data_IF_100417376824
#
_entry.id   IF_100417376824
#
_cell.length_a   1.000
_cell.length_b   1.000
_cell.length_c   1.000
_cell.angle_alpha   90.00
_cell.angle_beta   90.00
_cell.angle_gamma   90.00
#
_symmetry.space_group_name_H-M   'P 1'
#
loop_
_entity.id
_entity.type
_entity.pdbx_description
1 polymer ?
#
# COMPACT_ATOMS: atom_id res chain seq x y z
N UNK A 1 -13.81 -9.88 27.97
CA UNK A 1 -14.70 -9.37 26.61
C UNK A 1 -13.70 -7.84 26.13
N UNK A 2 -13.65 -7.96 24.84
CA UNK A 2 -13.10 -6.85 24.00
C UNK A 2 -13.98 -6.24 22.63
N UNK A 3 -15.00 -5.47 22.82
CA UNK A 3 -15.55 -4.68 22.03
C UNK A 3 -15.05 -3.76 21.37
N UNK A 4 -14.99 -3.81 20.05
CA UNK A 4 -14.64 -2.77 19.28
C UNK A 4 -15.74 -1.60 18.75
N UNK A 5 -15.36 -0.47 18.31
CA UNK A 5 -16.43 0.34 18.11
C UNK A 5 -15.74 1.30 17.07
N UNK A 6 -15.04 1.33 15.48
CA UNK A 6 -14.67 2.35 14.76
C UNK A 6 -15.94 3.19 13.86
N UNK A 7 -15.74 4.33 13.88
CA UNK A 7 -16.83 5.47 12.66
C UNK A 7 -15.91 5.89 12.28
N UNK A 8 -15.72 5.86 10.93
CA UNK A 8 -14.39 6.99 10.29
C UNK A 8 -15.37 7.69 9.07
N UNK A 9 -15.89 9.11 9.07
CA UNK A 9 -15.88 10.10 8.32
C UNK A 9 -15.00 10.35 7.27
N UNK A 10 -15.39 10.26 5.97
CA UNK A 10 -14.26 10.52 4.89
C UNK A 10 -14.98 11.49 3.65
N UNK A 11 -15.55 12.69 3.94
CA UNK A 11 -15.45 13.67 2.97
C UNK A 11 -14.58 13.74 1.97
N UNK A 12 -14.62 14.07 0.55
CA UNK A 12 -13.18 14.69 -0.37
C UNK A 12 -14.19 15.83 -1.71
N UNK A 13 -13.56 16.46 -1.83
CA UNK A 13 -13.39 17.37 -2.87
C UNK A 13 -12.49 16.73 -3.60
N UNK A 14 -12.88 17.02 -5.74
CA UNK A 14 -12.08 16.21 -6.61
C UNK A 14 -12.17 17.01 -7.80
N UNK A 15 -11.21 17.90 -7.96
CA UNK A 15 -11.39 19.35 -8.70
C UNK A 15 -10.40 18.64 -10.07
N UNK A 16 -10.53 18.54 -11.60
CA UNK A 16 -10.12 17.88 -12.33
C UNK A 16 -9.94 19.30 -13.71
N UNK A 17 -8.89 19.71 -13.95
CA UNK A 17 -8.72 20.21 -15.46
C UNK A 17 -8.00 20.00 -16.12
N UNK A 18 -8.62 19.48 -17.62
CA UNK A 18 -7.71 19.32 -18.26
C UNK A 18 -7.91 20.40 -19.85
N UNK A 19 -6.69 20.35 -20.50
CA UNK A 19 -6.47 21.48 -21.25
C UNK A 19 -5.68 20.94 -22.98
N UNK A 20 -6.30 20.66 -23.94
CA UNK A 20 -5.33 20.25 -25.05
C UNK A 20 -4.64 21.39 -25.69
N UNK A 21 -3.35 21.39 -26.02
CA UNK A 21 -2.98 22.35 -26.63
C UNK A 21 -2.12 22.34 -27.86
N UNK A 22 -1.76 23.65 -28.13
CA UNK A 22 -1.18 23.37 -30.00
C UNK A 22 -0.18 22.62 -30.07
N UNK A 23 0.22 21.64 -30.91
CA UNK A 23 1.59 21.05 -31.23
C UNK A 23 1.57 19.55 -30.58
N UNK A 24 -0.25 19.13 -30.52
CA UNK A 24 -0.22 17.93 -29.03
C UNK A 24 0.57 17.98 -27.56
N UNK A 25 -0.04 18.48 -27.27
CA UNK A 25 0.14 19.07 -25.61
C UNK A 25 -0.50 19.24 -24.92
N UNK A 26 -0.75 18.62 -23.61
CA UNK A 26 -1.61 18.41 -22.67
C UNK A 26 -1.44 18.81 -21.17
N UNK A 27 -2.21 19.90 -20.89
CA UNK A 27 -2.09 20.21 -19.17
C UNK A 27 -3.19 20.09 -18.76
N UNK A 28 -2.54 19.02 -17.17
CA UNK A 28 -3.47 18.75 -16.62
C UNK A 28 -3.16 19.47 -15.24
N UNK A 29 -4.50 19.77 -14.21
CA UNK A 29 -4.52 20.28 -13.27
C UNK A 29 -5.72 19.16 -12.14
N UNK A 30 -5.07 18.68 -11.07
CA UNK A 30 -5.40 17.85 -10.36
C UNK A 30 -5.31 18.74 -8.74
N UNK A 31 -6.78 18.97 -8.38
CA UNK A 31 -6.43 18.85 -6.82
C UNK A 31 -7.60 18.22 -5.88
N UNK A 32 -7.15 17.69 -4.60
CA UNK A 32 -7.93 16.85 -3.77
C UNK A 32 -7.92 17.54 -2.51
N UNK A 33 -9.06 17.87 -2.09
CA UNK A 33 -9.01 18.22 -0.44
C UNK A 33 -9.88 17.04 0.04
N UNK A 34 -9.19 16.11 1.47
CA UNK A 34 -10.32 15.44 1.56
C UNK A 34 -10.02 15.54 3.48
N UNK A 35 -11.30 15.72 4.14
CA UNK A 35 -11.23 15.72 5.61
C UNK A 35 -11.50 13.92 5.94
N UNK A 36 -11.06 13.65 7.13
CA UNK A 36 -11.28 12.50 7.63
C UNK A 36 -11.20 12.79 9.27
N UNK A 37 -12.74 11.87 9.64
CA UNK A 37 -13.14 12.04 11.17
C UNK A 37 -12.91 10.74 11.32
N UNK A 38 -12.16 10.31 12.49
CA UNK A 38 -12.12 8.65 13.25
C UNK A 38 -12.43 8.99 14.46
N UNK A 39 -13.02 8.07 14.98
CA UNK A 39 -13.60 8.11 16.44
C UNK A 39 -13.20 6.41 16.83
N UNK A 40 -12.47 5.78 17.24
CA UNK A 40 -12.24 4.31 17.83
C UNK A 40 -12.50 4.60 19.03
N UNK A 41 -13.08 3.39 19.22
CA UNK A 41 -12.82 2.96 21.42
C UNK A 41 -12.84 1.68 21.06
N UNK A 42 -12.08 1.14 22.11
CA UNK A 42 -11.66 -0.31 22.46
C UNK A 42 -11.63 -0.11 24.02
N UNK A 43 -12.15 -1.56 24.30
CA UNK A 43 -12.63 -1.67 25.23
C UNK A 43 -12.11 -2.99 26.07
N UNK A 44 -11.29 -3.37 27.14
CA UNK A 44 -10.60 -4.71 27.40
C UNK A 44 -11.04 -5.10 28.88
N UNK A 45 -11.51 -6.37 29.35
CA UNK A 45 -12.13 -6.37 30.76
C UNK A 45 -11.96 -7.58 30.95
N UNK A 46 -11.40 -7.95 31.61
CA UNK A 46 -10.45 -9.28 32.18
C UNK A 46 -11.45 -9.56 33.96
N UNK A 47 -12.56 -10.63 33.59
CA UNK A 47 -13.10 -10.95 34.85
C UNK A 47 -12.69 -12.50 35.53
N UNK A 48 -12.44 -12.31 36.94
CA UNK A 48 -12.43 -13.95 37.00
C UNK A 48 -13.30 -14.02 38.42
N UNK A 49 -14.10 -15.61 38.43
CA UNK A 49 -14.89 -15.13 39.58
C UNK A 49 -16.21 -14.05 39.88
N UNK A 50 -17.00 -13.36 38.41
CA UNK A 50 -17.47 -12.57 38.73
C UNK A 50 -16.75 -10.98 39.39
N UNK A 51 -15.58 -11.16 39.73
CA UNK A 51 -14.75 -9.94 40.03
C UNK A 51 -14.09 -9.36 38.62
N UNK A 52 -14.39 -8.37 38.62
CA UNK A 52 -13.31 -7.48 37.09
C UNK A 52 -12.09 -6.84 37.88
N UNK A 53 -11.13 -7.76 37.19
CA UNK A 53 -9.46 -7.55 37.16
C UNK A 53 -9.34 -6.28 36.48
N UNK A 54 -9.09 -6.32 35.30
CA UNK A 54 -8.95 -4.97 34.66
C UNK A 54 -10.00 -4.37 34.07
N UNK A 55 -9.73 -3.21 33.90
CA UNK A 55 -10.96 -2.39 32.93
C UNK A 55 -9.89 -1.54 31.92
N UNK A 56 -9.74 -1.91 31.04
CA UNK A 56 -8.41 -0.80 30.56
C UNK A 56 -9.69 -0.34 29.23
N UNK A 57 -9.67 1.10 28.80
CA UNK A 57 -10.31 1.91 28.07
C UNK A 57 -9.33 2.57 26.99
N UNK A 58 -9.65 2.22 25.89
CA UNK A 58 -8.90 3.41 24.72
C UNK A 58 -9.13 3.20 23.74
N UNK A 59 -9.60 5.57 23.87
CA UNK A 59 -10.38 5.90 22.63
C UNK A 59 -9.14 6.56 22.16
N UNK A 60 -9.61 6.71 20.74
CA UNK A 60 -9.00 7.66 20.12
C UNK A 60 -10.19 8.12 19.09
N UNK A 61 -10.14 9.80 19.29
CA UNK A 61 -10.25 10.77 18.32
C UNK A 61 -9.63 11.41 17.53
N UNK A 62 -10.21 11.29 16.40
CA UNK A 62 -8.90 12.18 15.31
C UNK A 62 -9.46 12.57 13.97
N UNK A 63 -8.78 14.11 13.89
CA UNK A 63 -9.26 14.23 12.65
C UNK A 63 -7.49 14.93 11.77
N UNK A 64 -7.75 14.68 10.41
CA UNK A 64 -7.12 14.71 9.43
C UNK A 64 -7.50 15.37 8.54
N UNK A 65 -6.63 16.68 8.10
CA UNK A 65 -7.04 17.45 6.54
C UNK A 65 -5.56 16.81 5.89
N UNK A 66 -6.15 17.13 4.51
CA UNK A 66 -5.41 16.96 3.54
C UNK A 66 -5.42 17.18 2.17
N UNK A 67 -4.67 18.22 1.78
CA UNK A 67 -4.63 18.85 0.32
C UNK A 67 -3.84 18.56 -0.85
N UNK A 68 -3.84 17.90 -1.66
CA UNK A 68 -3.10 17.27 -2.76
C UNK A 68 -3.13 17.82 -4.33
N UNK A 69 -2.21 18.68 -4.27
CA UNK A 69 -2.28 19.69 -5.75
C UNK A 69 -1.58 18.92 -7.03
N UNK A 70 -1.90 19.19 -7.77
CA UNK A 70 -0.85 17.84 -9.26
C UNK A 70 -1.16 18.90 -10.41
N UNK A 71 0.38 19.15 -11.11
CA UNK A 71 -0.02 19.94 -11.97
C UNK A 71 0.74 18.75 -13.23
N UNK A 72 0.42 18.29 -14.19
CA UNK A 72 0.79 17.51 -15.45
C UNK A 72 0.86 18.19 -16.60
N UNK A 73 1.94 18.28 -17.04
CA UNK A 73 2.27 18.57 -18.58
C UNK A 73 3.14 17.54 -19.41
N UNK A 74 2.50 17.25 -20.56
CA UNK A 74 2.44 15.93 -21.21
C UNK A 74 2.76 16.38 -23.13
N UNK A 75 3.92 16.09 -23.53
CA UNK A 75 3.47 16.47 -25.25
C UNK A 75 3.99 14.84 -26.45
N UNK A 76 3.38 15.14 -26.92
CA UNK A 76 3.37 13.83 -28.06
C UNK A 76 4.75 14.34 -28.98
N UNK A 77 5.59 13.42 -29.22
CA UNK A 77 6.41 13.47 -30.34
C UNK A 77 6.02 12.51 -31.22
N UNK A 78 6.95 12.26 -32.59
CA UNK A 78 6.90 11.28 -33.36
C UNK A 78 7.56 9.66 -32.74
N UNK A 79 8.60 9.89 -31.73
CA UNK A 79 9.07 8.95 -31.41
C UNK A 79 8.72 8.37 -29.69
N UNK A 80 7.47 9.47 -29.24
CA UNK A 80 6.82 8.92 -28.21
C UNK A 80 6.37 10.16 -27.09
N UNK A 81 5.90 10.09 -26.00
CA UNK A 81 5.41 11.24 -25.20
C UNK A 81 6.29 11.27 -24.16
N UNK A 82 6.52 12.53 -24.01
CA UNK A 82 7.67 13.25 -23.16
C UNK A 82 6.46 13.99 -22.07
N UNK A 83 6.11 13.47 -20.42
CA UNK A 83 5.73 14.04 -20.01
C UNK A 83 6.15 14.28 -18.42
N UNK A 84 5.80 15.23 -17.44
CA UNK A 84 6.46 15.60 -16.27
C UNK A 84 5.10 16.30 -15.60
N UNK A 85 5.41 16.40 -14.56
CA UNK A 85 4.50 16.78 -13.26
C UNK A 85 4.77 17.24 -11.60
N UNK A 86 4.41 17.85 -11.24
CA UNK A 86 4.73 17.87 -10.25
C UNK A 86 3.77 17.81 -8.95
N UNK A 87 3.48 17.40 -8.10
CA UNK A 87 2.59 17.19 -7.14
C UNK A 87 3.47 17.72 -6.30
N UNK A 88 2.48 18.14 -4.94
CA UNK A 88 2.54 18.40 -3.83
C UNK A 88 1.27 17.67 -2.54
N UNK A 89 1.72 17.25 -1.94
CA UNK A 89 0.70 16.93 -0.63
C UNK A 89 0.24 17.74 0.45
N UNK A 90 -0.21 18.10 1.17
CA UNK A 90 0.07 18.37 2.54
C UNK A 90 -1.17 18.34 3.75
N UNK A 91 -0.65 17.53 4.87
CA UNK A 91 -1.56 17.06 5.81
C UNK A 91 -1.35 17.63 6.84
N UNK A 92 -2.56 17.79 7.36
CA UNK A 92 -2.27 18.32 8.93
C UNK A 92 -3.41 17.14 10.30
N UNK A 93 -2.82 16.56 10.66
CA UNK A 93 -3.51 15.47 11.69
C UNK A 93 -3.44 16.12 13.08
N UNK A 94 -4.56 15.51 13.99
CA UNK A 94 -4.73 15.99 15.15
C UNK A 94 -5.66 14.77 16.16
N UNK A 95 -4.90 13.89 16.75
CA UNK A 95 -5.06 12.87 17.34
C UNK A 95 -5.14 13.72 19.10
N UNK A 96 -6.87 13.27 19.43
CA UNK A 96 -7.05 13.05 21.21
C UNK A 96 -7.41 11.69 21.40
N UNK A 97 -6.19 11.07 22.44
CA UNK A 97 -6.28 9.52 22.91
C UNK A 97 -6.88 9.65 24.00
N UNK A 98 -7.80 9.14 24.86
CA UNK A 98 -8.93 9.36 26.38
C UNK A 98 -9.12 7.34 27.00
N UNK A 99 -9.20 7.28 27.85
CA UNK A 99 -9.05 6.20 28.73
C UNK A 99 -8.12 5.86 29.31
N UNK A 100 -7.70 4.93 29.64
CA UNK A 100 -6.36 4.29 30.37
C UNK A 100 -5.42 5.32 30.61
N UNK A 101 -4.87 5.77 29.30
CA UNK A 101 -3.67 6.79 29.13
C UNK A 101 -4.74 7.57 28.28
N UNK A 102 -4.15 9.07 28.43
CA UNK A 102 -4.33 10.16 27.90
C UNK A 102 -3.50 11.02 26.87
N UNK A 103 -3.66 11.70 25.83
CA UNK A 103 -2.90 11.98 25.52
C UNK A 103 -3.45 12.87 24.13
N UNK A 104 -2.44 14.09 23.29
CA UNK A 104 -2.53 14.70 22.04
C UNK A 104 -1.82 14.65 21.40
N UNK A 105 -2.07 14.22 19.93
CA UNK A 105 -0.49 14.42 19.04
C UNK A 105 -1.02 15.01 17.91
N UNK A 106 -0.69 15.97 17.59
CA UNK A 106 -0.48 16.80 16.14
C UNK A 106 0.73 16.65 15.27
N UNK A 107 0.49 16.46 14.14
CA UNK A 107 1.32 16.33 13.31
C UNK A 107 0.81 16.86 11.83
N UNK A 108 2.06 17.51 11.19
CA UNK A 108 2.22 18.54 9.31
C UNK A 108 2.94 17.37 9.12
N UNK A 109 2.49 17.15 7.59
CA UNK A 109 3.63 16.29 6.95
C UNK A 109 3.14 16.89 5.07
N UNK A 110 4.00 17.07 5.14
CA UNK A 110 4.35 17.28 3.45
C UNK A 110 5.04 16.40 2.75
N UNK A 111 4.30 15.80 1.48
CA UNK A 111 5.25 15.40 0.44
C UNK A 111 5.27 16.18 -1.28
N UNK A 112 6.55 16.89 -1.70
CA UNK A 112 7.17 17.16 -3.07
C UNK A 112 7.38 16.65 -3.79
N UNK A 113 7.11 16.24 -4.77
CA UNK A 113 7.28 15.27 -6.17
C UNK A 113 7.32 15.78 -7.65
N UNK A 114 8.74 16.46 -7.77
CA UNK A 114 8.97 16.34 -9.14
C UNK A 114 9.17 14.96 -10.01
N UNK A 115 8.77 15.50 -11.28
CA UNK A 115 9.22 13.74 -12.56
C UNK A 115 8.74 14.36 -13.66
N UNK A 116 9.60 13.15 -14.23
CA UNK A 116 9.39 13.26 -15.87
C UNK A 116 9.56 11.53 -16.19
N UNK A 117 8.75 11.53 -17.30
CA UNK A 117 8.62 10.49 -17.56
C UNK A 117 8.37 10.20 -19.07
N UNK A 118 9.06 9.12 -20.25
CA UNK A 118 9.12 8.69 -21.59
C UNK A 118 8.71 7.91 -21.78
N UNK A 119 7.67 7.84 -22.57
CA UNK A 119 6.48 6.28 -22.95
C UNK A 119 6.95 6.79 -24.38
N UNK A 120 7.61 5.20 -25.09
CA UNK A 120 7.20 5.00 -26.62
C UNK A 120 6.98 3.47 -27.13
N UNK A 121 6.96 3.51 -28.50
CA UNK A 121 6.97 2.15 -28.84
C UNK A 121 7.76 2.47 -30.13
N UNK A 122 8.57 1.03 -30.06
CA UNK A 122 9.73 0.76 -31.35
C UNK A 122 9.30 -0.59 -31.82
N UNK A 123 8.73 -1.08 -32.99
CA UNK A 123 8.33 -2.32 -33.28
C UNK A 123 7.09 -3.13 -32.60
N UNK A 124 7.36 -3.63 -31.94
CA UNK A 124 6.95 -4.67 -30.60
C UNK A 124 7.54 -4.09 -29.59
N UNK A 125 8.22 -3.58 -29.11
CA UNK A 125 8.75 -3.02 -27.72
C UNK A 125 8.06 -1.60 -27.63
N UNK A 126 7.00 -1.73 -26.03
CA UNK A 126 6.53 -0.72 -26.28
C UNK A 126 7.26 -0.39 -24.44
N UNK A 127 7.87 1.18 -24.54
CA UNK A 127 8.43 1.15 -23.07
C UNK A 127 8.54 2.63 -22.49
N UNK A 128 8.42 2.47 -21.05
CA UNK A 128 8.41 3.65 -20.58
C UNK A 128 9.45 3.42 -19.32
N UNK A 129 10.25 5.26 -19.49
CA UNK A 129 11.33 5.35 -18.48
C UNK A 129 10.73 6.69 -17.61
N UNK A 130 10.91 6.65 -16.87
CA UNK A 130 10.64 7.84 -15.76
C UNK A 130 11.80 7.97 -14.63
N UNK A 131 12.14 9.01 -14.51
CA UNK A 131 12.81 9.85 -12.83
C UNK A 131 12.24 10.56 -12.48
N UNK A 132 12.22 10.74 -10.62
CA UNK A 132 11.50 11.79 -9.98
C UNK A 132 12.67 11.76 -8.89
N UNK A 133 12.07 12.93 -8.21
CA UNK A 133 12.41 13.02 -6.82
C UNK A 133 11.39 13.34 -5.57
N UNK A 134 11.29 12.85 -4.99
CA UNK A 134 10.82 13.35 -3.77
C UNK A 134 10.88 14.10 -2.56
N UNK A 135 10.37 14.92 -1.92
CA UNK A 135 10.87 15.30 -0.88
C UNK A 135 9.84 15.53 0.53
N UNK A 136 9.67 14.63 1.49
CA UNK A 136 9.25 14.59 3.08
C UNK A 136 9.47 15.08 3.71
N UNK A 137 8.46 16.27 4.56
CA UNK A 137 8.71 16.54 5.51
C UNK A 137 7.69 16.32 6.47
N UNK A 138 8.28 16.10 7.74
CA UNK A 138 7.36 16.05 8.90
C UNK A 138 7.98 16.83 10.03
N UNK A 139 6.38 17.22 10.62
CA UNK A 139 6.78 17.93 12.23
C UNK A 139 5.61 17.70 13.20
N UNK A 140 6.07 16.90 13.90
CA UNK A 140 5.39 16.39 14.94
C UNK A 140 5.31 17.78 15.99
N UNK A 141 4.53 17.87 17.21
CA UNK A 141 4.26 19.03 17.90
C UNK A 141 5.10 18.32 19.42
N UNK A 142 6.39 19.25 19.77
CA UNK A 142 7.05 18.96 21.00
C UNK A 142 8.43 17.90 20.05
N UNK A 143 8.47 17.68 19.03
CA UNK A 143 9.93 17.11 18.42
C UNK A 143 9.93 18.14 17.55
N UNK A 144 11.78 17.82 17.20
CA UNK A 144 12.39 18.36 15.91
C UNK A 144 11.67 17.78 14.32
N UNK A 145 11.61 19.23 13.66
CA UNK A 145 11.42 18.34 11.89
C UNK A 145 12.10 17.71 11.81
N UNK A 146 12.14 17.24 10.59
CA UNK A 146 12.80 16.54 9.68
C UNK A 146 12.75 16.54 8.34
N UNK A 147 13.26 16.27 7.29
CA UNK A 147 13.44 16.51 6.05
C UNK A 147 14.05 14.50 5.35
N UNK A 148 13.52 14.37 3.90
CA UNK A 148 13.76 13.20 3.60
C UNK A 148 13.70 13.25 2.24
N UNK A 149 14.73 13.13 1.51
CA UNK A 149 15.03 13.39 -0.16
C UNK A 149 15.22 11.43 -1.15
N UNK A 150 14.20 11.55 -1.70
CA UNK A 150 14.21 10.13 -2.38
C UNK A 150 14.18 10.11 -3.72
N UNK A 151 15.46 9.32 -4.46
CA UNK A 151 15.00 9.55 -5.97
C UNK A 151 14.25 8.01 -6.14
N UNK A 152 13.36 8.41 -7.03
CA UNK A 152 12.34 7.33 -7.51
C UNK A 152 12.64 7.30 -9.25
N UNK A 153 13.04 6.53 -9.61
CA UNK A 153 13.14 5.90 -10.92
C UNK A 153 11.99 4.73 -11.15
N UNK A 154 11.38 4.81 -12.34
CA UNK A 154 10.64 3.77 -13.00
C UNK A 154 10.76 3.67 -14.65
N UNK A 155 10.77 1.88 -14.44
CA UNK A 155 10.69 1.50 -16.01
C UNK A 155 9.46 0.35 -16.13
N UNK A 156 9.49 0.64 -17.21
CA UNK A 156 8.13 -0.43 -17.56
C UNK A 156 8.37 -0.96 -19.14
N UNK A 157 8.77 -1.95 -20.00
CA UNK A 157 9.09 -2.96 -20.49
C UNK A 157 8.05 -3.70 -21.31
N UNK A 158 7.50 -3.59 -22.19
CA UNK A 158 6.75 -4.61 -22.93
C UNK A 158 6.98 -4.73 -24.30
N UNK A 159 7.15 -6.16 -24.50
CA UNK A 159 7.39 -6.84 -25.79
C UNK A 159 6.33 -7.39 -26.07
N UNK A 160 5.41 -7.51 -27.16
CA UNK A 160 4.37 -8.11 -27.96
C UNK A 160 4.70 -8.63 -28.58
N UNK A 161 5.23 -10.65 -28.55
CA UNK A 161 5.38 -11.28 -29.13
C UNK A 161 3.98 -11.61 -30.58
N UNK A 162 3.05 -11.32 -30.40
CA UNK A 162 1.70 -11.44 -31.26
C UNK A 162 0.60 -10.33 -30.09
N UNK A 163 -0.51 -10.19 -31.24
CA UNK A 163 -1.32 -9.59 -31.01
C UNK A 163 -1.94 -9.88 -29.13
N UNK A 164 -1.67 -11.20 -28.86
CA UNK A 164 -2.18 -11.93 -28.05
C UNK A 164 -1.43 -12.83 -26.96
N UNK A 165 -0.25 -12.55 -26.93
CA UNK A 165 1.36 -12.87 -26.63
C UNK A 165 2.08 -11.66 -26.08
N UNK A 166 2.09 -11.38 -24.93
CA UNK A 166 3.16 -10.37 -24.32
C UNK A 166 4.45 -10.65 -23.16
N UNK A 167 5.35 -10.32 -22.76
CA UNK A 167 6.16 -10.05 -22.06
C UNK A 167 6.59 -8.59 -21.49
N UNK A 168 5.77 -8.75 -20.24
CA UNK A 168 6.02 -6.81 -19.43
C UNK A 168 6.82 -7.55 -18.00
N UNK A 169 7.83 -6.41 -18.04
CA UNK A 169 8.56 -6.03 -16.59
C UNK A 169 8.34 -4.77 -16.27
N UNK A 170 7.70 -4.50 -14.84
CA UNK A 170 8.48 -3.06 -14.17
C UNK A 170 8.92 -3.30 -13.14
N UNK A 171 9.80 -2.06 -13.17
CA UNK A 171 10.52 -1.49 -11.88
C UNK A 171 10.25 -0.53 -11.21
N UNK A 172 10.14 -0.21 -9.84
CA UNK A 172 10.04 1.28 -9.86
C UNK A 172 10.69 1.11 -8.28
N UNK A 173 11.00 2.56 -7.77
CA UNK A 173 11.62 3.00 -6.21
C UNK A 173 10.74 3.74 -6.08
N UNK A 174 10.20 3.21 -4.82
CA UNK A 174 8.65 4.29 -3.95
C UNK A 174 9.16 4.47 -2.66
N UNK A 175 9.04 5.68 -2.21
CA UNK A 175 9.00 6.55 -0.91
C UNK A 175 7.56 6.23 0.05
N UNK A 176 8.01 5.61 1.46
CA UNK A 176 6.77 4.98 2.60
C UNK A 176 7.24 6.00 3.45
N UNK A 177 6.23 6.95 3.75
CA UNK A 177 6.11 7.33 4.91
C UNK A 177 5.44 7.23 6.02
N UNK A 178 6.48 7.05 7.22
CA UNK A 178 5.57 6.60 8.63
C UNK A 178 4.03 6.96 9.15
N UNK A 179 3.00 6.52 9.21
CA UNK A 179 1.97 6.75 10.02
C UNK A 179 2.10 7.95 11.08
N UNK A 180 1.16 8.21 11.21
CA UNK A 180 0.62 9.10 12.66
C UNK A 180 0.84 8.01 13.71
N UNK A 181 -0.19 6.79 13.94
CA UNK A 181 -0.20 5.97 14.84
C UNK A 181 1.47 5.09 15.08
N UNK A 182 2.04 5.25 14.11
CA UNK A 182 3.50 4.47 13.87
C UNK A 182 4.40 5.53 14.77
N UNK A 183 4.18 7.13 14.77
CA UNK A 183 5.15 7.99 15.25
C UNK A 183 4.18 8.16 16.67
N UNK A 184 3.19 8.22 17.54
CA UNK A 184 2.42 8.54 18.37
C UNK A 184 3.81 7.75 19.47
N UNK A 185 4.11 8.38 20.32
CA UNK A 185 4.53 8.02 21.69
C UNK A 185 4.02 7.65 22.75
N UNK A 186 2.51 7.91 22.68
CA UNK A 186 1.64 7.57 23.64
C UNK A 186 1.22 6.12 23.33
N UNK A 187 1.31 5.49 24.94
CA UNK A 187 1.59 4.16 25.11
C UNK A 187 -0.20 3.73 24.92
N UNK A 188 -0.24 3.02 24.47
CA UNK A 188 -1.94 1.79 24.07
C UNK A 188 -1.86 0.58 24.59
N UNK A 189 -2.81 0.45 25.56
CA UNK A 189 -2.90 -0.65 26.38
C UNK A 189 -3.55 -1.55 25.02
N UNK A 190 -3.11 -3.00 25.05
CA UNK A 190 -4.25 -3.66 24.32
C UNK A 190 -4.91 -4.41 25.15
N UNK A 191 -4.01 -5.28 26.52
CA UNK A 191 -4.80 -5.58 27.16
C UNK A 191 -3.45 -5.68 28.63
N UNK A 192 -4.13 -6.72 29.77
CA UNK A 192 -2.95 -6.31 30.60
C UNK A 192 -1.49 -6.84 31.01
N UNK A 193 -1.51 -7.19 29.61
CA UNK A 193 0.37 -8.03 29.30
C UNK A 193 0.62 -7.66 27.83
N UNK A 194 0.05 -6.50 27.20
CA UNK A 194 0.29 -5.92 25.92
C UNK A 194 0.33 -4.98 26.10
N UNK A 195 1.01 -3.84 25.30
CA UNK A 195 1.52 -2.65 25.19
C UNK A 195 1.62 -1.99 23.73
N UNK A 196 1.21 -1.09 22.73
CA UNK A 196 1.58 -0.75 21.78
C UNK A 196 2.33 0.53 22.16
N UNK A 197 3.86 0.80 21.68
CA UNK A 197 4.21 2.37 21.74
C UNK A 197 4.77 2.33 19.97
N UNK A 198 4.30 3.66 19.48
CA UNK A 198 5.12 3.97 18.18
C UNK A 198 6.40 4.93 18.72
N UNK A 199 7.17 5.37 17.84
CA UNK A 199 8.21 5.60 17.85
C UNK A 199 8.09 7.09 16.47
N UNK A 200 8.45 8.10 17.63
CA UNK A 200 8.66 10.03 16.83
C UNK A 200 10.10 10.04 15.64
N UNK A 201 10.76 9.03 15.83
CA UNK A 201 12.10 8.82 15.23
C UNK A 201 12.09 7.99 13.82
N UNK A 202 10.60 7.70 13.72
CA UNK A 202 10.60 6.61 12.58
C UNK A 202 11.18 7.53 11.22
N UNK A 203 11.81 6.87 10.48
CA UNK A 203 12.46 7.54 9.13
C UNK A 203 11.22 6.81 8.05
N UNK A 204 11.46 8.14 6.64
CA UNK A 204 10.66 6.77 5.36
C UNK A 204 11.65 6.71 5.29
N UNK A 205 11.27 5.15 4.77
CA UNK A 205 11.82 3.99 3.84
C UNK A 205 11.92 3.69 2.71
N UNK A 206 12.34 2.68 2.04
CA UNK A 206 12.34 3.08 0.22
C UNK A 206 11.97 1.39 0.16
N UNK A 207 10.98 1.55 -1.09
CA UNK A 207 10.62 0.02 -1.82
C UNK A 207 11.08 -0.12 -3.15
N UNK A 208 11.88 -0.90 -3.26
CA UNK A 208 12.09 -1.20 -4.33
C UNK A 208 11.24 -2.44 -4.72
N UNK A 209 10.52 -1.95 -5.83
CA UNK A 209 9.39 -3.15 -6.06
C UNK A 209 9.89 -3.29 -7.96
N UNK A 210 9.53 -4.61 -8.38
CA UNK A 210 10.02 -5.66 -9.32
C UNK A 210 8.58 -6.11 -9.68
N UNK A 211 7.98 -6.53 -11.14
CA UNK A 211 6.59 -7.18 -11.26
C UNK A 211 7.12 -7.74 -12.87
N UNK A 212 7.41 -9.40 -13.08
CA UNK A 212 7.30 -9.77 -14.45
C UNK A 212 5.60 -10.32 -14.84
N UNK A 213 5.37 -10.09 -16.08
CA UNK A 213 3.89 -10.72 -16.11
C UNK A 213 3.96 -11.40 -17.51
N UNK A 214 3.80 -12.57 -17.96
CA UNK A 214 3.57 -13.07 -18.64
C UNK A 214 2.34 -13.78 -19.45
N UNK A 215 1.77 -13.05 -20.76
CA UNK A 215 0.25 -13.68 -20.62
C UNK A 215 0.46 -14.02 -22.67
N UNK A 216 -0.06 -15.15 -21.94
CA UNK A 216 -0.38 -16.20 -23.37
C UNK A 216 -2.07 -16.33 -23.63
N UNK A 217 -2.68 -15.85 -24.77
CA UNK A 217 -3.76 -16.23 -25.60
C UNK A 217 -4.32 -17.04 -26.66
N UNK A 218 -5.00 -18.13 -27.10
CA UNK A 218 -5.50 -18.52 -27.91
C UNK A 218 -6.61 -19.55 -28.11
N UNK A 219 -7.25 -18.95 -28.84
CA UNK A 219 -9.15 -19.03 -28.54
C UNK A 219 -9.33 -18.82 -27.43
N UNK A 220 -10.04 -20.09 -26.82
CA UNK A 220 -10.52 -20.00 -25.34
C UNK A 220 -9.55 -20.11 -24.18
N UNK A 221 -8.34 -19.95 -24.70
CA UNK A 221 -7.49 -20.56 -23.32
C UNK A 221 -6.34 -19.33 -23.19
N UNK A 222 -6.10 -18.75 -21.90
CA UNK A 222 -5.78 -17.60 -21.43
C UNK A 222 -4.55 -18.13 -20.35
N UNK A 223 -3.40 -18.13 -20.51
CA UNK A 223 -2.65 -18.59 -19.52
C UNK A 223 -1.84 -16.98 -19.06
N UNK A 224 -1.42 -17.55 -17.70
CA UNK A 224 -1.02 -15.67 -17.18
C UNK A 224 -0.24 -15.71 -15.81
N UNK A 225 1.00 -15.63 -16.46
CA UNK A 225 2.22 -15.95 -14.99
C UNK A 225 2.62 -14.96 -14.50
N UNK A 226 2.39 -14.46 -13.25
CA UNK A 226 3.26 -13.17 -12.78
C UNK A 226 4.32 -13.71 -11.76
N UNK A 227 5.38 -12.53 -11.77
CA UNK A 227 6.23 -12.79 -10.72
C UNK A 227 6.35 -11.13 -10.35
N UNK A 228 6.73 -11.50 -8.78
CA UNK A 228 6.76 -10.20 -8.52
C UNK A 228 8.03 -10.19 -6.80
N UNK A 229 8.46 -8.87 -6.96
CA UNK A 229 9.31 -9.09 -6.50
C UNK A 229 9.46 -7.45 -5.26
N UNK A 230 9.93 -7.47 -4.07
CA UNK A 230 9.75 -6.10 -3.31
C UNK A 230 11.24 -6.36 -2.49
N UNK A 231 11.16 -5.01 -2.19
CA UNK A 231 12.63 -5.63 -1.09
C UNK A 231 12.35 -3.84 -0.46
N UNK A 232 12.20 -3.81 0.66
CA UNK A 232 12.37 -2.38 1.56
C UNK A 232 13.38 -2.88 2.97
N UNK A 233 14.32 -2.32 2.27
CA UNK A 233 15.15 -1.69 3.09
C UNK A 233 15.02 -1.06 4.25
N UNK A 234 15.51 -0.55 5.82
CA UNK A 234 15.15 -0.06 6.83
C UNK A 234 13.33 0.14 7.08
N UNK A 235 12.65 -0.98 6.38
CA UNK A 235 11.37 -1.19 6.34
C UNK A 235 10.60 -0.76 8.29
N UNK A 236 10.01 0.24 8.51
CA UNK A 236 8.76 0.10 9.84
C UNK A 236 8.04 -1.08 9.70
N UNK A 237 8.45 -1.58 10.98
CA UNK A 237 7.76 -2.69 11.14
C UNK A 237 8.27 -2.86 13.07
N UNK A 238 7.13 -3.77 13.22
CA UNK A 238 6.29 -4.03 14.83
C UNK A 238 7.69 -5.05 15.20
N UNK A 239 8.50 -5.03 16.73
CA UNK A 239 9.44 -5.94 17.35
C UNK A 239 8.43 -6.16 18.14
N UNK A 240 8.44 -6.91 19.22
CA UNK A 240 7.84 -7.41 20.60
C UNK A 240 9.17 -7.57 20.98
N UNK A 241 9.07 -6.54 22.49
CA UNK A 241 10.28 -6.60 24.02
C UNK A 241 9.15 -7.04 24.90
N UNK A 242 10.40 -7.61 26.05
CA UNK A 242 9.59 -7.59 27.09
C UNK A 242 10.26 -6.60 28.12
N UNK A 243 9.61 -6.15 28.40
CA UNK A 243 9.78 -5.34 29.96
C UNK A 243 8.88 -4.80 30.61
N UNK A 244 9.05 -4.89 32.08
CA UNK A 244 8.68 -4.93 33.08
C UNK A 244 7.14 -5.76 33.30
N UNK A 245 7.86 -7.08 33.32
CA UNK A 245 6.58 -8.54 32.76
C UNK A 245 5.75 -8.04 31.90
N UNK A 246 5.34 -7.18 30.77
CA UNK A 246 5.00 -6.95 29.92
C UNK A 246 5.28 -6.98 28.80
N UNK A 247 4.68 -7.55 27.82
CA UNK A 247 5.40 -7.23 26.06
C UNK A 247 4.79 -6.32 25.25
N UNK A 248 5.50 -5.81 25.37
CA UNK A 248 6.00 -4.11 24.43
C UNK A 248 5.99 -4.63 22.80
N UNK A 249 5.05 -4.16 21.57
CA UNK A 249 4.89 -3.68 20.70
C UNK A 249 5.61 -2.62 20.06
N UNK A 250 7.00 -2.69 19.89
CA UNK A 250 7.29 -1.20 19.87
C UNK A 250 7.26 -1.23 17.57
N UNK A 251 6.98 0.15 17.64
CA UNK A 251 7.85 0.20 15.74
C UNK A 251 9.02 1.11 15.82
N UNK A 252 9.66 0.62 14.76
CA UNK A 252 11.60 0.58 14.72
C UNK A 252 11.50 0.43 12.76
N UNK A 253 12.37 1.66 12.62
CA UNK A 253 12.53 1.14 11.49
C UNK A 253 14.23 0.04 11.39
N UNK A 254 13.65 -1.33 10.98
CA UNK A 254 14.27 -2.58 11.08
C UNK A 254 15.37 -2.97 10.01
N UNK A 255 15.82 -4.22 10.25
CA UNK A 255 16.96 -3.79 8.55
C UNK A 255 16.44 -4.05 7.46
N UNK A 256 15.13 -5.05 7.41
CA UNK A 256 14.60 -4.81 6.03
C UNK A 256 13.48 -6.28 6.25
N UNK A 257 12.54 -5.85 4.80
CA UNK A 257 11.88 -6.85 4.31
C UNK A 257 11.70 -7.38 2.88
N UNK A 258 11.67 -8.47 2.13
CA UNK A 258 11.45 -8.47 0.97
C UNK A 258 10.31 -9.67 1.24
N UNK A 259 9.96 -9.78 -0.47
CA UNK A 259 8.57 -10.50 -0.64
C UNK A 259 8.77 -10.80 -2.13
N UNK A 260 9.09 -12.32 -2.14
CA UNK A 260 9.11 -12.82 -3.60
C UNK A 260 8.00 -13.91 -3.85
N UNK A 261 7.17 -13.20 -4.75
CA UNK A 261 6.07 -14.00 -5.21
C UNK A 261 5.97 -14.20 -6.68
N UNK A 262 5.39 -15.86 -7.14
CA UNK A 262 5.11 -16.41 -8.28
C UNK A 262 3.99 -17.15 -8.50
N UNK A 263 2.73 -16.45 -9.29
CA UNK A 263 1.69 -17.30 -9.42
C UNK A 263 1.21 -17.27 -11.29
N UNK A 264 0.54 -18.50 -11.51
CA UNK A 264 0.35 -19.04 -12.51
C UNK A 264 -1.32 -19.06 -12.37
N UNK A 265 -2.47 -18.11 -13.28
CA UNK A 265 -3.55 -18.41 -13.67
C UNK A 265 -3.48 -18.77 -14.98
N UNK A 266 -4.50 -19.87 -15.61
CA UNK A 266 -5.26 -20.20 -16.48
C UNK A 266 -6.62 -20.18 -16.26
N UNK A 267 -7.13 -19.70 -17.79
CA UNK A 267 -8.17 -20.00 -17.87
C UNK A 267 -8.57 -20.53 -18.68
N UNK A 268 -10.16 -20.88 -19.05
CA UNK A 268 -10.51 -21.71 -19.99
C UNK A 268 -12.38 -20.98 -20.00
N UNK A 269 -12.24 -20.97 -21.43
CA UNK A 269 -14.27 -20.08 -21.69
C UNK A 269 -13.95 -18.72 -22.71
N UNK A 270 -15.07 -19.03 -23.28
CA UNK A 270 -16.33 -19.71 -22.65
C UNK A 270 -16.14 -20.66 -23.31
N UNK A 271 -16.78 -21.75 -22.46
CA UNK A 271 -17.16 -23.35 -23.33
C UNK A 271 -18.04 -23.64 -22.66
N UNK A 272 -19.18 -24.87 -23.20
CA UNK A 272 -20.64 -25.28 -23.10
C UNK A 272 -21.60 -24.21 -24.02
N UNK A 273 -21.52 -23.88 -25.03
CA UNK A 273 -22.39 -22.79 -25.67
C UNK A 273 -22.33 -21.43 -25.15
N UNK A 274 -20.95 -21.14 -25.05
CA UNK A 274 -20.39 -20.29 -24.23
C UNK A 274 -20.56 -19.35 -23.37
N UNK A 275 -21.48 -20.56 -22.51
CA UNK A 275 -21.99 -19.87 -21.06
C UNK A 275 -20.94 -20.43 -20.32
N UNK A 276 -19.84 -21.54 -19.65
CA UNK A 276 -18.84 -21.25 -19.03
C UNK A 276 -17.80 -20.92 -18.90
N UNK A 277 -17.07 -20.19 -17.87
CA UNK A 277 -15.82 -20.12 -18.02
C UNK A 277 -15.17 -20.70 -16.64
N UNK A 278 -13.79 -21.23 -16.56
CA UNK A 278 -13.37 -21.70 -15.67
C UNK A 278 -11.99 -20.90 -15.40
N UNK A 279 -11.73 -20.56 -14.10
CA UNK A 279 -10.43 -20.26 -13.78
C UNK A 279 -9.66 -20.68 -12.89
N UNK A 280 -8.45 -21.00 -12.84
CA UNK A 280 -7.58 -21.65 -11.83
C UNK A 280 -6.14 -20.77 -11.77
N UNK A 281 -5.94 -20.48 -10.58
CA UNK A 281 -4.91 -19.97 -10.04
C UNK A 281 -3.98 -20.64 -8.89
N UNK A 282 -2.79 -21.49 -9.18
CA UNK A 282 -1.59 -21.82 -7.95
C UNK A 282 -0.80 -20.43 -7.85
N UNK A 283 -0.53 -20.12 -6.77
CA UNK A 283 1.11 -19.40 -6.29
C UNK A 283 1.46 -19.67 -5.06
N UNK A 284 2.78 -19.18 -4.94
CA UNK A 284 4.06 -19.13 -3.66
C UNK A 284 4.00 -18.08 -3.39
N UNK A 285 4.03 -17.30 -2.04
CA UNK A 285 4.69 -16.63 -1.38
C UNK A 285 5.99 -16.57 -0.55
N UNK A 286 6.83 -16.01 -0.68
CA UNK A 286 8.18 -15.80 0.31
C UNK A 286 8.45 -15.03 1.04
N UNK A 287 8.47 -14.58 2.58
CA UNK A 287 8.77 -13.29 3.38
C UNK A 287 9.67 -13.42 4.00
N UNK A 288 10.67 -12.94 4.11
CA UNK A 288 12.15 -12.56 4.28
C UNK A 288 11.19 -11.18 5.63
N UNK A 289 11.65 -11.48 6.48
CA UNK A 289 11.64 -10.15 7.63
C UNK A 289 12.40 -10.24 8.98
N UNK A 290 13.58 -9.34 8.78
CA UNK A 290 14.64 -8.99 8.83
C UNK A 290 14.46 -7.71 10.18
N UNK A 291 14.50 -8.12 11.08
CA UNK A 291 14.33 -7.53 12.45
C UNK A 291 15.57 -6.82 13.32
N UNK A 292 16.39 -5.72 13.96
CA UNK A 292 17.22 -5.88 14.96
C UNK A 292 17.06 -6.57 15.53
N UNK A 293 16.58 -8.02 16.70
CA UNK A 293 16.71 -8.59 17.33
C UNK A 293 15.99 -10.30 16.41
N UNK A 294 15.25 -10.21 15.51
CA UNK A 294 14.78 -10.84 14.50
C UNK A 294 15.07 -11.50 13.76
N UNK A 295 14.71 -12.61 12.84
CA UNK A 295 15.37 -12.80 11.81
C UNK A 295 14.19 -14.85 11.08
N UNK A 296 12.75 -13.96 10.56
CA UNK A 296 12.00 -15.20 10.00
C UNK A 296 11.67 -15.18 8.31
N UNK A 297 11.78 -16.28 8.12
CA UNK A 297 11.53 -16.59 6.19
C UNK A 297 9.88 -17.31 6.82
N UNK A 298 9.00 -16.75 5.91
CA UNK A 298 7.49 -17.33 5.98
C UNK A 298 7.41 -18.03 4.53
N UNK A 299 6.77 -19.13 4.27
CA UNK A 299 6.59 -19.29 2.82
C UNK A 299 4.71 -20.13 2.73
N UNK A 300 4.17 -19.31 1.96
CA UNK A 300 2.39 -19.37 1.75
C UNK A 300 2.34 -20.19 0.56
N UNK A 301 1.80 -20.80 0.35
CA UNK A 301 1.15 -21.32 -1.17
C UNK A 301 -1.01 -21.60 -1.07
N UNK A 302 -1.11 -20.60 -1.91
CA UNK A 302 -2.23 -20.45 -2.28
C UNK A 302 -2.81 -21.33 -3.82
N UNK A 303 -4.07 -21.03 -3.34
CA UNK A 303 -4.73 -21.58 -4.97
C UNK A 303 -6.27 -21.09 -4.61
N UNK A 304 -6.40 -20.55 -6.14
CA UNK A 304 -7.83 -20.16 -6.43
C UNK A 304 -8.17 -20.77 -7.46
N UNK A 305 -9.72 -21.22 -7.52
CA UNK A 305 -10.23 -21.78 -8.13
C UNK A 305 -12.30 -21.70 -8.44
N UNK A 306 -12.25 -21.18 -9.66
CA UNK A 306 -13.21 -20.77 -10.21
C UNK A 306 -14.73 -21.12 -11.26
N UNK A 307 -15.61 -20.86 -11.51
CA UNK A 307 -16.24 -21.43 -12.16
C UNK A 307 -17.23 -20.43 -12.56
N UNK A 308 -17.76 -19.57 -13.69
CA UNK A 308 -18.52 -19.14 -14.41
C UNK A 308 -19.38 -18.94 -15.04
N UNK A 309 -20.77 -19.04 -15.07
CA UNK A 309 -21.75 -19.15 -16.01
C UNK A 309 -22.25 -17.83 -16.20
N UNK A 310 -22.37 -17.24 -17.52
CA UNK A 310 -23.43 -16.23 -18.22
C UNK A 310 -24.03 -16.55 -19.10
N UNK A 311 -25.35 -16.91 -18.55
CA UNK A 311 -26.10 -16.99 -19.82
C UNK A 311 -28.29 -15.68 -19.67
N UNK A 312 -27.69 -15.87 -20.96
CA UNK A 312 -28.51 -14.00 -21.13
C UNK A 312 -28.57 -12.86 -20.04
N UNK A 313 -28.90 -12.38 -19.31
CA UNK A 313 -28.79 -11.56 -17.90
C UNK A 313 -28.64 -12.04 -17.07
N UNK A 314 -28.89 -13.40 -16.85
CA UNK A 314 -28.37 -14.45 -15.33
C UNK A 314 -26.82 -14.58 -15.49
N UNK A 315 -26.07 -14.07 -14.36
CA UNK A 315 -24.52 -14.64 -14.05
C UNK A 315 -24.61 -15.42 -12.55
N UNK A 316 -23.73 -17.01 -12.57
CA UNK A 316 -23.81 -17.38 -11.33
C UNK A 316 -22.15 -17.69 -11.27
N UNK A 317 -21.36 -17.32 -10.23
CA UNK A 317 -20.37 -17.45 -10.34
C UNK A 317 -19.97 -18.63 -8.56
N UNK A 318 -19.20 -19.80 -8.72
CA UNK A 318 -18.66 -20.13 -7.77
C UNK A 318 -17.34 -20.35 -7.58
N UNK A 319 -16.86 -19.75 -6.67
CA UNK A 319 -15.30 -19.79 -6.06
C UNK A 319 -14.49 -20.35 -4.61
N UNK A 320 -13.77 -21.28 -4.69
CA UNK A 320 -12.87 -21.43 -3.83
C UNK A 320 -11.76 -21.38 -4.55
N UNK A 321 -11.47 -20.94 -2.79
CA UNK A 321 -9.71 -20.48 -2.49
C UNK A 321 -9.19 -20.86 -0.87
N UNK A 322 -7.55 -21.04 -0.83
CA UNK A 322 -7.18 -21.08 0.02
C UNK A 322 -7.18 -20.46 1.03
N UNK A 323 -6.60 -19.91 2.23
CA UNK A 323 -6.54 -19.05 3.46
C UNK A 323 -5.14 -18.40 2.75
N UNK A 324 -4.89 -17.03 2.47
CA UNK A 324 -4.08 -16.69 1.91
C UNK A 324 -3.37 -15.39 3.44
N UNK A 325 -2.33 -15.71 4.03
CA UNK A 325 -1.76 -14.94 5.25
C UNK A 325 -0.35 -13.95 4.37
N UNK A 326 0.04 -12.66 4.69
CA UNK A 326 0.86 -12.13 4.74
C UNK A 326 1.58 -11.87 5.85
N UNK A 327 3.41 -11.46 5.65
CA UNK A 327 3.74 -11.34 6.98
C UNK A 327 4.71 -10.61 6.86
N UNK A 328 4.80 -9.71 7.90
CA UNK A 328 5.63 -8.45 8.21
C UNK A 328 5.95 -8.26 9.54
N UNK A 329 7.08 -7.45 10.07
CA UNK A 329 7.59 -7.84 11.76
C UNK A 329 7.64 -8.90 11.89
N UNK A 330 7.26 -9.14 12.98
CA UNK A 330 7.97 -10.47 14.08
C UNK A 330 6.49 -11.42 14.49
#
# INVERSE_FOLDING_TARGET
>A
WNPNSNSTKRPSLDLYYQRSLPHKQTLILNMVGTYIHTNANQMYQEWKNDILLSDILSNVDGDKYSIIGEGIYERQFEAGRLGGGLKHTQSWTDNTYSGTVGGRTKMKQSETYLYTEFSGRVKKLNYTAGIGVSRSWFKQEGEEDYQYYTFRPKVSLQYNFTDNMYFRVNGSVNNVSPSLSELSAIEQYIDTLQIRRGNPYLKPYKSYDMQANYLYKKGIFTGDLNFYYSNSPDRIMEEVIRENNKFIRITDNQKGWQKLSGDLTLRVGPIIKRIISLSVTGGVNRYISEGNSYSHTYNNWYYRASVMAMYKKFMAMFQIQSSYNTFVGE
#
